data_IF_000348499183
#
_entry.id   IF_000348499183
#
_cell.length_a   1.000
_cell.length_b   1.000
_cell.length_c   1.000
_cell.angle_alpha   90.00
_cell.angle_beta   90.00
_cell.angle_gamma   90.00
#
_symmetry.space_group_name_H-M   'P 1'
#
loop_
_entity.id
_entity.type
_entity.pdbx_description
1 polymer ?
#
# COMPACT_ATOMS: atom_id res chain seq x y z
N UNK A 1 36.81 -69.22 -54.26
CA UNK A 1 34.87 -69.66 -54.54
C UNK A 1 34.00 -68.70 -53.51
N UNK A 2 33.50 -67.25 -54.02
CA UNK A 2 32.32 -66.97 -53.86
C UNK A 2 31.71 -67.19 -52.68
N UNK A 3 31.46 -65.59 -51.96
CA UNK A 3 30.31 -64.93 -51.51
C UNK A 3 29.78 -65.03 -50.61
N UNK A 4 29.05 -64.03 -49.76
CA UNK A 4 28.03 -63.21 -49.24
C UNK A 4 28.17 -63.24 -47.62
N UNK A 5 27.92 -62.34 -46.50
CA UNK A 5 27.30 -61.00 -46.70
C UNK A 5 27.72 -60.86 -45.33
N UNK A 6 27.41 -59.09 -44.98
CA UNK A 6 26.87 -58.28 -44.06
C UNK A 6 27.13 -58.00 -42.68
N UNK A 7 27.56 -56.87 -41.81
CA UNK A 7 27.00 -56.27 -41.09
C UNK A 7 27.32 -56.22 -39.33
N UNK A 8 27.48 -55.85 -38.64
CA UNK A 8 26.97 -54.03 -38.23
C UNK A 8 28.07 -54.14 -37.33
N UNK A 9 29.06 -52.94 -36.85
CA UNK A 9 28.90 -51.74 -36.05
C UNK A 9 28.79 -51.60 -34.95
N UNK A 10 29.79 -51.11 -34.24
CA UNK A 10 30.13 -50.54 -32.77
C UNK A 10 28.87 -48.95 -32.56
N UNK A 11 28.45 -49.26 -31.28
CA UNK A 11 27.72 -48.09 -31.08
C UNK A 11 28.10 -47.63 -29.50
N UNK A 12 29.03 -47.07 -28.63
CA UNK A 12 29.36 -46.30 -27.51
C UNK A 12 28.06 -45.63 -27.26
N UNK A 13 27.19 -46.03 -25.84
CA UNK A 13 26.14 -45.21 -24.91
C UNK A 13 26.43 -44.22 -24.18
N UNK A 14 25.81 -43.25 -24.99
CA UNK A 14 26.47 -41.87 -24.06
C UNK A 14 24.74 -41.68 -23.33
N UNK A 15 25.01 -41.54 -21.79
CA UNK A 15 23.58 -41.65 -21.03
C UNK A 15 23.90 -40.28 -21.18
N UNK A 16 22.98 -39.40 -21.95
CA UNK A 16 22.87 -38.08 -21.34
C UNK A 16 21.29 -37.78 -20.49
N UNK A 17 21.93 -37.12 -19.37
CA UNK A 17 21.40 -37.12 -17.82
C UNK A 17 20.51 -35.70 -18.83
N UNK A 18 19.15 -35.68 -19.47
CA UNK A 18 18.97 -34.25 -20.17
C UNK A 18 17.97 -34.00 -18.45
N UNK A 19 19.21 -32.69 -17.83
CA UNK A 19 18.18 -32.16 -16.82
C UNK A 19 17.19 -31.08 -17.15
N UNK A 20 15.84 -31.52 -16.37
CA UNK A 20 14.75 -30.64 -16.37
C UNK A 20 14.94 -29.76 -15.82
N UNK A 21 15.41 -28.39 -16.07
CA UNK A 21 15.46 -27.05 -15.25
C UNK A 21 14.06 -26.85 -15.07
N UNK A 22 13.36 -27.11 -13.71
CA UNK A 22 11.62 -26.78 -14.47
C UNK A 22 12.39 -24.97 -13.82
N UNK A 23 11.52 -23.97 -14.76
CA UNK A 23 11.42 -22.75 -14.41
C UNK A 23 10.79 -22.62 -13.98
N UNK A 24 10.73 -22.25 -12.43
CA UNK A 24 9.53 -21.99 -11.84
C UNK A 24 9.31 -20.47 -12.39
N UNK A 25 7.83 -20.37 -12.96
CA UNK A 25 7.45 -19.20 -13.74
C UNK A 25 6.84 -18.21 -12.31
N UNK A 26 7.71 -17.01 -12.42
CA UNK A 26 7.33 -16.64 -10.68
C UNK A 26 5.90 -15.96 -11.21
N UNK A 27 5.08 -16.08 -10.53
CA UNK A 27 3.10 -16.25 -10.62
C UNK A 27 3.28 -14.60 -9.71
N UNK A 28 2.27 -13.72 -10.67
CA UNK A 28 2.26 -12.72 -10.36
C UNK A 28 1.03 -12.87 -9.19
N UNK A 29 1.07 -12.41 -7.82
CA UNK A 29 0.36 -12.41 -7.03
C UNK A 29 -0.39 -11.03 -6.94
N UNK A 30 -1.51 -11.03 -7.38
CA UNK A 30 -2.59 -9.89 -6.95
C UNK A 30 -3.55 -9.84 -5.62
N UNK A 31 -3.45 -9.13 -5.23
CA UNK A 31 -4.42 -8.47 -4.03
C UNK A 31 -5.75 -7.66 -4.19
N UNK A 32 -6.50 -7.98 -4.46
CA UNK A 32 -7.92 -7.11 -4.08
C UNK A 32 -8.72 -6.63 -2.87
N UNK A 33 -8.71 -5.24 -2.60
CA UNK A 33 -9.37 -4.74 -1.56
C UNK A 33 -10.51 -3.82 -1.85
N UNK A 34 -11.90 -4.10 -0.86
CA UNK A 34 -12.28 -3.05 -1.02
C UNK A 34 -13.41 -2.59 0.27
N UNK A 35 -13.11 -1.49 0.53
CA UNK A 35 -13.66 -1.03 1.73
C UNK A 35 -14.70 -0.02 1.28
N UNK A 36 -15.77 -0.30 2.22
CA UNK A 36 -16.70 0.49 2.65
C UNK A 36 -16.39 1.88 3.70
N UNK A 37 -16.48 2.67 3.27
CA UNK A 37 -16.18 4.01 4.41
C UNK A 37 -17.53 4.78 4.86
N UNK A 38 -17.30 4.66 5.88
CA UNK A 38 -18.34 5.08 7.07
C UNK A 38 -18.00 6.43 7.87
N UNK A 39 -18.96 7.33 7.80
CA UNK A 39 -18.98 8.07 9.07
C UNK A 39 -20.04 7.80 10.19
N UNK A 40 -20.06 7.87 11.45
CA UNK A 40 -20.61 7.65 12.35
C UNK A 40 -21.60 6.54 11.91
N UNK A 41 -21.33 5.43 11.25
CA UNK A 41 -21.91 4.31 10.84
C UNK A 41 -22.82 4.53 9.41
N UNK A 42 -22.71 5.77 9.15
CA UNK A 42 -23.26 6.36 7.88
C UNK A 42 -22.17 5.96 6.69
N UNK A 43 -22.50 5.38 5.68
CA UNK A 43 -21.47 5.16 4.39
C UNK A 43 -21.30 6.43 3.44
N UNK A 44 -20.23 6.95 3.54
CA UNK A 44 -19.88 8.22 2.75
C UNK A 44 -19.04 8.12 1.89
N UNK A 45 -18.76 6.79 1.47
CA UNK A 45 -17.80 6.22 0.04
C UNK A 45 -17.49 5.02 -0.02
N UNK A 46 -16.55 4.38 -0.85
CA UNK A 46 -15.98 3.38 -1.13
C UNK A 46 -14.50 3.64 -1.71
N UNK A 47 -13.44 2.75 -1.06
CA UNK A 47 -11.91 2.76 -1.43
C UNK A 47 -11.70 1.73 -1.86
N UNK A 48 -10.85 1.07 -2.92
CA UNK A 48 -10.73 -0.18 -3.61
C UNK A 48 -9.41 0.12 -3.99
N UNK A 49 -8.31 -0.80 -3.51
CA UNK A 49 -6.90 -0.97 -4.31
C UNK A 49 -6.61 -2.50 -5.05
N UNK A 50 -5.82 -2.57 -5.50
CA UNK A 50 -5.20 -3.76 -5.89
C UNK A 50 -3.78 -3.46 -5.93
N UNK A 51 -3.49 -4.68 -5.26
CA UNK A 51 -1.88 -4.86 -5.19
C UNK A 51 -1.24 -6.04 -5.97
N UNK A 52 -0.29 -5.38 -6.52
CA UNK A 52 0.94 -6.26 -7.32
C UNK A 52 2.17 -7.12 -7.26
N UNK A 53 2.19 -7.64 -6.85
CA UNK A 53 3.75 -8.58 -6.21
C UNK A 53 4.34 -9.49 -6.85
N UNK A 54 5.31 -9.36 -8.12
CA UNK A 54 6.10 -10.17 -8.77
C UNK A 54 7.75 -10.03 -7.80
N UNK A 55 8.13 -11.18 -7.55
CA UNK A 55 9.36 -11.24 -6.89
C UNK A 55 9.34 -10.08 -5.71
N UNK A 56 10.21 -9.03 -5.55
CA UNK A 56 10.39 -8.09 -5.10
C UNK A 56 10.00 -6.77 -5.75
N UNK A 57 9.08 -6.31 -6.87
CA UNK A 57 8.55 -5.61 -7.13
C UNK A 57 7.03 -5.30 -7.00
N UNK A 58 6.77 -4.28 -6.40
CA UNK A 58 5.37 -3.96 -6.42
C UNK A 58 4.77 -3.20 -7.02
N UNK A 59 3.30 -3.46 -7.28
CA UNK A 59 2.54 -2.24 -7.97
C UNK A 59 1.37 -1.98 -7.21
N UNK A 60 0.78 -1.16 -6.61
CA UNK A 60 -0.36 -0.64 -6.25
C UNK A 60 -1.60 0.37 -6.89
N UNK A 61 -2.92 0.03 -7.18
CA UNK A 61 -3.87 0.72 -8.32
C UNK A 61 -4.94 0.94 -6.92
N UNK A 62 -4.55 2.29 -6.49
CA UNK A 62 -5.80 2.35 -5.59
C UNK A 62 -6.83 3.54 -6.33
N UNK A 63 -8.13 3.52 -6.36
CA UNK A 63 -9.40 4.29 -6.78
C UNK A 63 -10.23 4.72 -4.89
N UNK A 64 -10.67 5.63 -5.21
CA UNK A 64 -11.83 5.92 -4.33
C UNK A 64 -12.71 7.33 -4.88
N UNK A 65 -14.15 6.88 -4.07
CA UNK A 65 -15.09 7.69 -4.67
C UNK A 65 -16.39 8.08 -3.39
N UNK A 66 -16.88 9.24 -3.40
CA UNK A 66 -17.79 9.68 -2.40
C UNK A 66 -19.32 8.73 -2.56
N UNK A 67 -20.06 8.19 -1.73
CA UNK A 67 -21.14 7.47 -2.25
C UNK A 67 -22.72 8.13 -1.17
N UNK A 68 -23.67 7.57 -1.62
CA UNK A 68 -24.91 7.95 -0.80
C UNK A 68 -25.26 9.13 -0.63
N UNK A 69 -25.41 9.87 0.13
CA UNK A 69 -26.07 11.27 0.02
C UNK A 69 -24.98 12.20 -0.13
N UNK A 70 -23.92 12.07 0.44
CA UNK A 70 -22.65 13.18 0.54
C UNK A 70 -22.42 12.86 -1.01
N UNK A 71 -22.28 11.91 -2.00
CA UNK A 71 -21.99 12.10 -3.06
C UNK A 71 -22.66 13.38 -4.26
N UNK A 72 -24.26 13.53 -3.90
CA UNK A 72 -24.97 14.18 -4.78
C UNK A 72 -24.94 15.88 -4.07
N UNK A 73 -24.13 16.02 -2.95
CA UNK A 73 -23.88 17.03 -2.43
C UNK A 73 -22.55 17.80 -2.62
N UNK A 74 -21.49 16.63 -2.62
CA UNK A 74 -19.85 17.24 -2.51
C UNK A 74 -19.40 15.32 -3.39
N UNK A 75 -19.83 15.40 -4.57
CA UNK A 75 -19.13 14.31 -5.50
C UNK A 75 -17.50 14.77 -5.79
N UNK A 76 -16.19 13.26 -5.66
CA UNK A 76 -15.48 13.41 -5.68
C UNK A 76 -14.96 12.00 -5.60
N UNK A 77 -14.03 11.91 -6.83
CA UNK A 77 -13.45 10.92 -7.24
C UNK A 77 -12.00 10.91 -7.15
N UNK A 78 -11.05 9.70 -6.85
CA UNK A 78 -9.64 9.89 -6.75
C UNK A 78 -9.14 8.47 -6.69
N UNK A 79 -7.46 8.49 -7.64
CA UNK A 79 -7.26 7.14 -8.03
C UNK A 79 -5.92 7.38 -8.24
N UNK A 80 -5.25 6.46 -7.17
CA UNK A 80 -3.35 6.50 -7.13
C UNK A 80 -2.90 5.00 -7.26
N UNK A 81 -1.68 5.69 -8.28
CA UNK A 81 -0.94 4.37 -8.55
C UNK A 81 0.49 4.65 -7.98
N UNK A 82 1.52 3.38 -7.69
CA UNK A 82 1.99 3.18 -6.96
C UNK A 82 3.37 2.66 -6.76
N UNK A 83 4.69 2.29 -7.26
CA UNK A 83 5.33 1.34 -7.89
C UNK A 83 6.67 1.45 -7.12
N UNK A 84 7.49 -0.11 -7.29
CA UNK A 84 8.49 0.57 -6.15
C UNK A 84 8.87 -0.98 -6.26
N UNK A 85 9.79 -1.43 -4.93
CA UNK A 85 10.52 -2.59 -4.40
C UNK A 85 9.97 -2.50 -2.96
N UNK A 86 9.19 -4.19 -2.87
CA UNK A 86 9.36 -4.17 -1.32
C UNK A 86 9.61 -5.59 -0.97
N UNK A 87 10.81 -5.29 -0.24
CA UNK A 87 11.90 -5.81 0.62
C UNK A 87 11.74 -6.29 1.71
N UNK A 88 12.14 -7.78 2.50
CA UNK A 88 11.42 -7.79 4.10
C UNK A 88 11.60 -6.84 5.10
N UNK A 89 10.72 -5.90 4.93
CA UNK A 89 11.04 -5.10 6.27
C UNK A 89 11.20 -3.88 5.57
N UNK A 90 11.27 -3.59 4.06
CA UNK A 90 11.74 -2.56 3.35
C UNK A 90 10.85 -1.92 2.01
N UNK A 91 10.18 -1.21 2.45
CA UNK A 91 9.81 -0.84 0.60
C UNK A 91 10.12 0.83 0.39
N UNK A 92 10.34 0.60 -0.63
CA UNK A 92 11.04 1.49 -1.77
C UNK A 92 10.29 1.80 -3.17
N UNK A 93 9.49 3.32 -2.80
CA UNK A 93 8.83 3.50 -3.87
C UNK A 93 10.08 4.33 -5.06
N UNK A 94 8.65 4.29 -6.35
CA UNK A 94 10.32 4.35 -7.37
C UNK A 94 9.13 5.96 -7.88
N UNK A 95 8.03 5.61 -7.84
CA UNK A 95 6.94 6.64 -8.38
C UNK A 95 5.55 6.58 -7.71
N UNK A 96 5.18 7.81 -7.58
CA UNK A 96 3.65 8.02 -7.53
C UNK A 96 2.85 9.19 -8.01
N UNK A 97 1.70 8.41 -8.44
CA UNK A 97 0.91 9.66 -9.18
C UNK A 97 -0.27 9.38 -8.64
N UNK A 98 -1.32 10.18 -8.39
CA UNK A 98 -2.42 10.81 -7.82
C UNK A 98 -3.41 11.65 -8.73
N UNK A 99 -4.67 11.58 -9.27
CA UNK A 99 -5.28 12.22 -9.78
C UNK A 99 -6.72 12.54 -8.61
N UNK A 100 -7.34 13.56 -8.52
CA UNK A 100 -8.31 13.59 -7.58
C UNK A 100 -9.33 14.63 -8.97
N UNK A 101 -10.87 14.72 -9.13
CA UNK A 101 -11.10 15.37 -9.05
C UNK A 101 -13.19 15.17 -8.05
N UNK A 102 -13.35 16.38 -7.65
CA UNK A 102 -14.05 16.65 -7.13
C UNK A 102 -15.35 17.96 -7.90
N UNK A 103 -16.18 18.62 -6.91
CA UNK A 103 -16.95 19.22 -7.49
C UNK A 103 -16.22 20.89 -7.95
N UNK A 104 -15.60 20.87 -7.27
CA UNK A 104 -14.75 22.84 -7.57
C UNK A 104 -13.32 22.39 -7.38
N UNK A 105 -12.71 21.17 -7.39
CA UNK A 105 -11.14 21.57 -7.25
C UNK A 105 -10.80 20.41 -8.06
N UNK A 106 -9.61 19.96 -8.78
CA UNK A 106 -9.19 18.73 -9.37
C UNK A 106 -7.70 19.34 -9.16
N UNK A 107 -7.08 17.97 -8.79
CA UNK A 107 -5.54 17.65 -8.87
C UNK A 107 -4.79 16.74 -9.30
N UNK A 108 -3.64 16.85 -10.20
CA UNK A 108 -2.81 15.94 -10.40
C UNK A 108 -1.41 15.94 -9.68
N UNK A 109 -0.63 14.93 -9.13
CA UNK A 109 0.33 14.76 -8.36
C UNK A 109 0.95 13.88 -9.25
N UNK A 110 2.51 14.00 -9.60
CA UNK A 110 3.31 13.21 -10.28
C UNK A 110 4.47 13.16 -9.56
N UNK A 111 5.23 11.98 -8.39
CA UNK A 111 6.09 12.23 -7.44
C UNK A 111 7.20 10.85 -8.45
N UNK A 112 8.58 11.05 -8.41
CA UNK A 112 9.24 10.27 -8.21
C UNK A 112 10.23 10.08 -7.28
N UNK A 113 11.07 8.65 -7.27
CA UNK A 113 11.77 8.41 -6.31
C UNK A 113 12.84 7.83 -6.73
N UNK A 114 14.51 8.04 -5.78
CA UNK A 114 15.32 7.42 -5.65
C UNK A 114 15.94 6.74 -4.53
N UNK A 115 16.15 6.10 -4.67
CA UNK A 115 17.00 4.60 -3.51
C UNK A 115 15.97 5.49 -1.69
N UNK A 116 14.79 5.80 -2.27
CA UNK A 116 13.65 6.05 -1.26
C UNK A 116 13.65 7.81 -0.91
N UNK A 117 14.75 8.00 -1.34
CA UNK A 117 14.36 10.22 -1.59
C UNK A 117 13.84 10.72 -2.56
N UNK A 118 12.85 11.49 -2.40
CA UNK A 118 12.32 12.68 -3.11
C UNK A 118 12.83 12.95 -4.39
N UNK A 119 12.68 12.71 -5.61
CA UNK A 119 12.99 13.37 -6.67
C UNK A 119 12.63 14.23 -7.65
N UNK A 120 11.41 14.19 -8.10
CA UNK A 120 10.60 15.19 -8.69
C UNK A 120 9.13 15.38 -7.75
N UNK A 121 8.59 16.02 -8.24
CA UNK A 121 7.25 16.35 -7.18
C UNK A 121 6.61 17.23 -8.38
N UNK A 122 5.50 16.75 -9.21
CA UNK A 122 5.08 17.91 -9.92
C UNK A 122 2.94 17.52 -9.43
N UNK A 123 3.09 18.86 -9.08
CA UNK A 123 1.67 18.90 -8.22
C UNK A 123 0.86 20.33 -8.92
N UNK A 124 -0.04 19.66 -10.24
CA UNK A 124 -0.74 20.58 -10.71
C UNK A 124 -2.14 20.48 -9.68
N UNK A 125 -3.16 22.15 -9.30
CA UNK A 125 -3.99 21.64 -8.66
C UNK A 125 -4.71 23.47 -8.88
N UNK A 126 -6.23 23.08 -9.71
CA UNK A 126 -7.46 24.07 -9.43
C UNK A 126 -7.62 25.13 -8.01
N UNK A 127 -6.78 24.48 -7.09
CA UNK A 127 -7.01 25.17 -5.96
C UNK A 127 -6.00 25.52 -4.96
N UNK A 128 -4.58 25.58 -5.56
CA UNK A 128 -3.39 26.27 -4.63
C UNK A 128 -3.25 26.33 -3.45
N UNK A 129 -3.03 25.99 -2.06
CA UNK A 129 -2.89 26.54 -0.92
C UNK A 129 -1.52 27.40 -1.20
N UNK A 130 -2.17 29.08 -0.29
CA UNK A 130 -1.30 29.77 0.01
C UNK A 130 -0.29 29.36 1.49
N UNK A 131 1.18 28.81 0.81
CA UNK A 131 2.10 28.69 1.99
C UNK A 131 3.21 28.81 2.98
N UNK A 132 2.97 30.54 2.16
CA UNK A 132 3.95 32.04 2.58
C UNK A 132 3.61 32.34 3.88
N UNK A 133 2.84 31.98 4.43
CA UNK A 133 2.49 32.53 5.87
C UNK A 133 3.65 31.77 6.94
N UNK A 134 3.68 32.65 8.02
CA UNK A 134 4.55 32.28 9.16
C UNK A 134 3.91 31.02 10.40
N UNK A 135 2.79 30.64 9.99
CA UNK A 135 2.28 29.43 10.65
C UNK A 135 2.26 27.96 10.20
N UNK A 136 2.92 28.47 8.42
CA UNK A 136 3.33 27.01 8.28
C UNK A 136 4.50 26.85 7.73
N UNK A 137 4.56 25.12 8.63
CA UNK A 137 5.95 24.31 8.72
C UNK A 137 6.70 24.21 7.60
N UNK A 138 7.13 24.17 6.79
CA UNK A 138 7.69 24.06 5.02
C UNK A 138 8.55 22.92 5.75
N UNK A 139 8.57 22.48 4.31
CA UNK A 139 8.79 21.19 3.66
C UNK A 139 10.13 21.75 3.18
N UNK A 140 11.35 20.74 3.70
CA UNK A 140 12.80 20.55 3.94
C UNK A 140 13.20 19.58 2.85
N UNK A 141 14.76 19.73 2.32
CA UNK A 141 15.05 18.33 1.65
C UNK A 141 15.39 17.51 2.33
N UNK A 142 15.87 17.71 3.70
CA UNK A 142 15.92 16.87 4.09
C UNK A 142 14.96 15.56 5.12
N UNK A 143 13.74 16.35 5.28
CA UNK A 143 12.70 15.86 5.38
C UNK A 143 12.25 14.77 4.52
N UNK A 144 12.54 14.89 3.39
CA UNK A 144 12.14 13.98 1.92
C UNK A 144 13.02 12.96 1.64
N UNK A 145 13.98 12.71 2.87
CA UNK A 145 15.03 11.16 2.65
C UNK A 145 14.20 10.15 3.15
N UNK A 146 14.23 9.24 2.63
CA UNK A 146 14.01 7.77 3.14
C UNK A 146 12.42 7.67 3.52
N UNK A 147 11.36 7.97 2.53
CA UNK A 147 10.23 8.09 2.51
C UNK A 147 9.61 7.77 1.65
N UNK A 148 7.91 7.62 2.00
CA UNK A 148 6.56 6.37 0.77
C UNK A 148 5.90 7.24 0.62
N UNK A 149 4.90 6.64 -0.42
CA UNK A 149 4.16 7.87 -0.35
C UNK A 149 2.84 6.82 0.14
N UNK A 150 1.72 7.89 0.18
CA UNK A 150 0.06 6.95 0.96
C UNK A 150 0.59 5.69 0.24
N UNK A 151 0.11 5.43 -0.87
CA UNK A 151 -0.38 3.81 -1.70
C UNK A 151 1.21 2.81 -0.79
N UNK A 152 2.03 3.24 -1.48
CA UNK A 152 3.13 2.23 -0.81
C UNK A 152 3.25 1.88 0.50
N UNK A 153 2.65 2.88 1.38
CA UNK A 153 2.26 2.43 3.18
C UNK A 153 1.37 1.37 3.04
N UNK A 154 0.74 0.80 1.92
CA UNK A 154 -0.14 -0.24 2.08
C UNK A 154 0.34 -1.58 1.80
N UNK A 155 1.33 -1.39 1.46
CA UNK A 155 2.39 -2.97 1.39
C UNK A 155 3.41 -2.88 2.61
N UNK A 156 3.29 -3.92 2.79
CA UNK A 156 3.79 -4.62 4.31
C UNK A 156 4.55 -5.51 4.55
N UNK A 157 5.76 -5.26 3.82
CA UNK A 157 6.44 -7.03 3.92
C UNK A 157 7.26 -6.84 4.85
N UNK A 158 7.29 -8.25 5.45
CA UNK A 158 7.98 -8.88 5.98
C UNK A 158 8.85 -9.98 6.52
N UNK A 159 9.87 -10.48 6.89
CA UNK A 159 10.43 -11.84 6.30
C UNK A 159 9.91 -12.68 6.80
N UNK A 160 9.89 -13.64 6.18
CA UNK A 160 8.79 -15.57 6.41
C UNK A 160 9.00 -15.82 7.60
N UNK A 161 9.88 -15.74 8.83
CA UNK A 161 10.57 -16.25 10.47
C UNK A 161 9.68 -14.70 10.50
N UNK A 162 8.90 -13.81 10.37
CA UNK A 162 8.23 -12.69 11.12
C UNK A 162 7.02 -12.57 10.47
N UNK A 163 6.32 -13.38 9.86
CA UNK A 163 5.24 -13.25 9.02
C UNK A 163 3.68 -13.58 10.47
N UNK A 164 4.18 -14.64 11.20
CA UNK A 164 3.27 -14.93 11.91
C UNK A 164 3.52 -14.26 13.72
N UNK A 165 4.17 -12.94 13.70
CA UNK A 165 4.95 -12.14 14.65
C UNK A 165 3.98 -10.79 14.34
N UNK A 166 2.95 -10.93 15.13
CA UNK A 166 1.76 -9.39 14.86
C UNK A 166 2.99 -8.16 15.54
N UNK A 167 3.96 -8.11 15.96
CA UNK A 167 5.12 -7.20 16.52
C UNK A 167 5.78 -6.79 15.61
N UNK A 168 5.97 -7.84 14.88
CA UNK A 168 7.08 -7.68 13.27
C UNK A 168 5.72 -6.93 12.47
N UNK A 169 4.98 -7.39 12.04
CA UNK A 169 4.31 -6.61 11.52
C UNK A 169 4.17 -4.89 11.93
N UNK A 170 3.99 -4.93 13.15
CA UNK A 170 3.06 -3.39 13.94
C UNK A 170 4.24 -2.75 13.68
N UNK A 171 4.91 -2.72 14.58
CA UNK A 171 5.71 -2.28 15.62
C UNK A 171 7.05 -1.33 14.50
N UNK A 172 6.41 -0.78 13.59
CA UNK A 172 7.20 0.11 12.44
C UNK A 172 6.86 1.65 12.60
N UNK A 173 7.86 2.35 11.68
CA UNK A 173 7.40 4.06 11.41
C UNK A 173 7.21 3.97 9.76
N UNK A 174 6.22 4.53 9.75
CA UNK A 174 5.92 4.74 7.78
C UNK A 174 6.24 6.75 7.64
N UNK A 175 7.20 6.35 7.29
CA UNK A 175 7.72 7.66 6.78
C UNK A 175 7.06 8.43 5.64
N UNK A 176 5.99 9.23 5.90
CA UNK A 176 5.37 9.03 4.52
C UNK A 176 4.96 10.84 4.25
N UNK A 177 5.61 10.86 2.59
CA UNK A 177 5.23 12.20 2.10
C UNK A 177 4.02 12.22 1.01
N UNK A 178 3.52 13.21 1.04
CA UNK A 178 2.32 12.96 -0.06
C UNK A 178 2.11 13.65 -0.90
N UNK A 179 2.99 14.58 -1.16
CA UNK A 179 3.38 15.47 -2.53
C UNK A 179 2.99 17.00 -1.77
N UNK A 180 2.81 16.78 -0.66
CA UNK A 180 2.76 18.46 0.07
C UNK A 180 2.85 18.33 1.30
N UNK A 181 2.71 17.59 2.22
CA UNK A 181 3.38 17.57 3.62
C UNK A 181 3.65 15.86 3.77
N UNK A 182 4.57 16.31 5.09
CA UNK A 182 5.20 14.96 5.41
C UNK A 182 5.37 15.06 7.24
N UNK A 183 4.95 13.71 7.04
CA UNK A 183 4.28 12.54 8.36
C UNK A 183 4.88 11.18 8.65
N UNK A 184 4.39 11.18 10.12
CA UNK A 184 4.79 9.56 10.41
C UNK A 184 3.96 8.96 10.53
N UNK A 185 3.51 7.73 10.17
CA UNK A 185 2.69 7.21 10.95
C UNK A 185 3.29 5.92 11.66
N UNK A 186 2.77 6.03 13.27
CA UNK A 186 4.10 5.42 13.93
C UNK A 186 2.81 4.35 14.58
N UNK A 187 3.34 3.16 14.08
CA UNK A 187 2.17 2.06 14.48
C UNK A 187 2.88 0.94 15.09
N UNK A 188 2.04 0.97 16.01
CA UNK A 188 2.65 -0.54 17.25
C UNK A 188 1.43 -2.14 17.11
N UNK A 189 1.44 -3.00 17.61
CA UNK A 189 1.30 -3.89 17.59
C UNK A 189 0.13 -3.64 19.13
N UNK A 190 -1.26 -3.90 18.85
CA UNK A 190 -2.25 -3.83 19.45
C UNK A 190 -2.89 -5.54 20.15
N UNK A 191 -3.48 -5.84 19.19
CA UNK A 191 -4.01 -7.59 19.21
C UNK A 191 -3.92 -8.42 17.50
N UNK A 192 -4.39 -9.72 17.85
CA UNK A 192 -4.63 -10.38 17.26
C UNK A 192 -6.09 -10.31 17.15
N UNK A 193 -6.75 -10.29 15.81
CA UNK A 193 -8.50 -11.09 15.97
C UNK A 193 -8.68 -11.46 14.51
N UNK A 194 -9.40 -12.23 14.85
CA UNK A 194 -10.03 -13.14 13.58
C UNK A 194 -11.11 -11.86 12.76
N UNK A 195 -10.88 -12.31 11.07
CA UNK A 195 -11.66 -11.47 10.55
C UNK A 195 -11.85 -12.29 9.50
N UNK A 196 -13.80 -11.94 8.96
CA UNK A 196 -13.72 -12.58 7.88
C UNK A 196 -14.85 -11.59 6.75
N UNK A 197 -14.74 -11.87 5.60
CA UNK A 197 -15.15 -10.89 4.95
C UNK A 197 -14.92 -12.49 3.19
N UNK A 198 -15.81 -11.17 2.28
CA UNK A 198 -15.84 -12.08 0.77
C UNK A 198 -14.25 -11.99 0.40
N UNK A 199 -13.53 -13.46 -0.26
CA UNK A 199 -12.50 -13.73 -0.12
C UNK A 199 -11.64 -14.27 0.49
N UNK A 200 -12.10 -13.69 2.00
CA UNK A 200 -10.91 -14.07 3.44
C UNK A 200 -11.37 -14.26 4.28
N UNK A 201 -10.98 -15.21 5.18
CA UNK A 201 -11.20 -15.36 6.81
C UNK A 201 -10.21 -16.07 7.14
N UNK A 202 -9.53 -15.51 7.89
CA UNK A 202 -8.36 -15.54 8.81
C UNK A 202 -8.52 -14.12 10.17
N UNK A 203 -6.55 -14.42 10.46
CA UNK A 203 -6.05 -13.51 11.70
C UNK A 203 -6.37 -12.26 10.36
N UNK A 204 -6.20 -11.07 11.98
CA UNK A 204 -5.50 -9.48 11.22
C UNK A 204 -4.73 -9.12 12.47
N UNK A 205 -4.00 -8.36 12.10
CA UNK A 205 -2.88 -7.81 13.25
C UNK A 205 -3.61 -6.45 13.61
N UNK A 206 -4.17 -5.86 14.71
CA UNK A 206 -4.70 -5.03 15.04
C UNK A 206 -3.29 -4.00 15.08
N UNK A 207 -2.66 -3.30 14.56
CA UNK A 207 -2.08 -1.77 15.45
C UNK A 207 -2.62 -0.69 15.38
N UNK A 208 -2.14 -0.27 16.37
CA UNK A 208 -2.36 1.57 16.87
C UNK A 208 -1.51 2.08 16.32
N UNK A 209 -2.59 3.26 15.25
CA UNK A 209 -1.96 3.78 14.54
C UNK A 209 -1.46 5.33 15.68
N UNK A 210 -0.27 6.04 15.05
CA UNK A 210 -0.15 7.80 15.94
C UNK A 210 0.26 8.34 14.42
N UNK A 211 -0.30 9.65 14.81
CA UNK A 211 -0.17 10.35 13.47
C UNK A 211 1.32 11.91 13.96
N UNK A 212 2.08 11.86 13.51
CA UNK A 212 2.99 12.94 13.83
C UNK A 212 3.18 13.51 12.59
N UNK A 213 3.07 15.09 12.87
CA UNK A 213 3.13 15.95 11.71
C UNK A 213 4.04 16.29 11.30
N UNK A 214 5.05 16.58 10.61
CA UNK A 214 6.58 17.37 10.44
C UNK A 214 6.45 18.15 9.88
N UNK A 215 5.51 18.32 8.75
CA UNK A 215 6.01 19.73 7.36
C UNK A 215 5.10 19.91 6.69
N UNK A 216 4.62 21.12 5.83
CA UNK A 216 3.81 21.03 5.34
C UNK A 216 2.31 20.95 5.74
N UNK A 217 2.38 21.44 6.95
CA UNK A 217 0.96 22.14 7.38
C UNK A 217 1.44 23.11 8.39
N UNK A 218 0.01 24.27 8.46
CA UNK A 218 -0.18 25.17 9.27
C UNK A 218 -0.01 24.84 10.89
N UNK A 219 0.48 25.46 11.47
CA UNK A 219 0.49 25.09 12.96
C UNK A 219 -1.03 25.48 13.93
N UNK A 220 -1.21 25.39 14.80
CA UNK A 220 -2.81 25.64 15.34
C UNK A 220 -3.87 25.19 14.53
N UNK A 221 -3.68 24.22 13.80
CA UNK A 221 -4.92 23.74 13.29
C UNK A 221 -5.41 22.61 13.71
N UNK A 222 -6.71 22.50 14.55
CA UNK A 222 -7.84 21.53 15.74
C UNK A 222 -7.49 20.40 14.91
N UNK A 223 -8.03 20.38 13.99
CA UNK A 223 -7.90 18.75 13.05
C UNK A 223 -6.30 18.11 13.20
N UNK A 224 -5.27 19.06 12.84
CA UNK A 224 -4.26 18.44 13.40
C UNK A 224 -3.88 17.67 14.57
N UNK A 225 -4.13 19.18 15.68
CA UNK A 225 -3.86 18.92 16.93
C UNK A 225 -4.90 17.70 17.37
N UNK A 226 -5.93 17.30 17.20
CA UNK A 226 -6.49 16.59 17.27
C UNK A 226 -6.21 15.35 17.15
N UNK A 227 -5.25 14.74 15.63
CA UNK A 227 -4.91 13.51 14.97
C UNK A 227 -3.60 13.51 15.43
N UNK A 228 -3.21 14.76 15.88
CA UNK A 228 -1.52 14.29 16.64
C UNK A 228 -1.82 13.68 18.04
N UNK A 229 -3.24 13.98 19.05
CA UNK A 229 -3.44 13.55 20.47
C UNK A 229 -4.34 12.48 19.63
N UNK A 230 -4.84 11.92 18.81
CA UNK A 230 -5.75 10.77 18.93
C UNK A 230 -4.78 9.45 19.02
N UNK A 231 -5.40 8.84 20.19
CA UNK A 231 -4.69 7.13 20.92
C UNK A 231 -5.87 6.35 20.32
N UNK A 232 -6.84 6.64 19.99
CA UNK A 232 -7.69 6.03 19.13
C UNK A 232 -7.80 4.75 17.83
N UNK A 233 -7.03 5.88 17.06
CA UNK A 233 -6.46 4.74 15.48
C UNK A 233 -6.17 3.45 15.38
N UNK A 234 -6.63 2.49 14.74
CA UNK A 234 -6.52 1.40 14.69
C UNK A 234 -6.31 1.16 13.08
N UNK A 235 -5.11 0.18 12.44
CA UNK A 235 -4.93 -0.46 11.25
C UNK A 235 -4.78 -1.82 11.14
N UNK A 236 -5.95 -2.63 10.36
CA UNK A 236 -6.16 -3.87 10.17
C UNK A 236 -5.31 -4.53 8.98
N UNK A 237 -4.56 -5.38 9.59
CA UNK A 237 -3.38 -5.68 8.36
C UNK A 237 -3.76 -7.28 8.49
N UNK A 238 -3.85 -7.99 7.45
CA UNK A 238 -4.35 -8.76 7.47
C UNK A 238 -2.84 -9.33 6.14
N UNK A 239 -2.55 -10.70 5.85
CA UNK A 239 -1.77 -11.24 4.95
C UNK A 239 -2.48 -11.35 3.48
N UNK A 240 -1.32 -11.24 2.68
CA UNK A 240 -1.67 -11.80 1.17
C UNK A 240 -1.16 -12.99 0.50
N UNK A 241 -2.35 -13.64 0.41
CA UNK A 241 -2.58 -15.21 0.12
C UNK A 241 -1.52 -16.08 1.28
N UNK A 242 0.00 -16.60 0.94
CA UNK A 242 0.64 -17.17 1.55
C UNK A 242 1.85 -16.19 1.68
N UNK A 243 2.05 -15.36 1.14
CA UNK A 243 3.13 -14.58 1.00
C UNK A 243 3.80 -13.76 2.65
N UNK A 244 4.56 -13.42 2.76
CA UNK A 244 4.94 -12.81 3.83
C UNK A 244 4.42 -10.84 3.82
N UNK A 245 4.00 -10.81 2.79
CA UNK A 245 3.36 -9.45 2.80
C UNK A 245 2.04 -9.04 3.35
N UNK A 246 1.94 -7.89 4.03
CA UNK A 246 0.44 -7.77 4.87
C UNK A 246 -0.10 -6.47 3.79
N UNK A 247 -1.36 -6.36 3.58
CA UNK A 247 -2.36 -5.46 3.76
C UNK A 247 -3.57 -5.11 4.45
N UNK A 248 -3.54 -3.51 4.04
CA UNK A 248 -5.08 -3.00 5.60
C UNK A 248 -6.11 -4.02 5.03
N UNK A 249 -6.84 -4.43 5.67
CA UNK A 249 -8.31 -4.95 5.67
C UNK A 249 -9.18 -3.97 5.91
N UNK A 250 -9.29 -3.34 7.28
CA UNK A 250 -9.89 -2.47 7.85
C UNK A 250 -9.30 -1.37 8.50
N UNK A 251 -9.92 -0.20 8.39
CA UNK A 251 -9.15 1.24 9.21
C UNK A 251 -10.23 1.68 10.30
N UNK A 252 -9.97 2.40 11.25
CA UNK A 252 -10.91 2.74 12.25
C UNK A 252 -9.66 4.43 13.12
N UNK A 253 -10.72 5.55 12.48
CA UNK A 253 -10.37 6.31 13.09
C UNK A 253 -11.46 7.59 13.91
N UNK A 254 -10.84 7.98 15.12
CA UNK A 254 -11.98 8.48 15.91
C UNK A 254 -11.82 9.74 15.25
N UNK A 255 -12.36 10.61 14.92
CA UNK A 255 -12.45 12.21 15.07
C UNK A 255 -13.19 12.56 16.20
N UNK A 256 -12.88 14.54 15.47
CA UNK A 256 -13.73 14.92 16.70
C UNK A 256 -15.00 15.22 16.14
N UNK A 257 -15.58 15.09 15.24
CA UNK A 257 -16.62 14.94 14.72
C UNK A 257 -17.30 13.89 14.70
N UNK A 258 -16.74 12.41 14.90
CA UNK A 258 -17.55 10.72 14.53
C UNK A 258 -16.37 10.17 14.56
N UNK A 259 -17.09 9.00 14.36
CA UNK A 259 -16.31 7.98 13.94
C UNK A 259 -15.46 7.69 12.34
N UNK A 260 -14.68 7.18 12.14
CA UNK A 260 -14.47 7.07 10.38
C UNK A 260 -14.35 5.50 10.28
N UNK A 261 -14.68 4.98 10.05
CA UNK A 261 -14.20 3.50 9.80
C UNK A 261 -14.79 3.04 8.22
N UNK A 262 -13.49 2.33 7.33
CA UNK A 262 -13.50 1.62 6.64
C UNK A 262 -13.54 0.17 6.54
N UNK A 263 -14.91 -0.84 6.16
CA UNK A 263 -15.12 -2.06 6.51
C UNK A 263 -15.17 -2.44 5.54
N UNK A 264 -14.47 -3.67 5.68
CA UNK A 264 -13.90 -4.60 4.38
C UNK A 264 -15.26 -5.38 3.80
N UNK A 265 -15.54 -4.97 2.19
CA UNK A 265 -16.59 -5.69 1.34
C UNK A 265 -15.59 -6.92 0.81
N UNK A 266 -14.31 -6.51 0.44
CA UNK A 266 -13.65 -8.06 -0.32
C UNK A 266 -12.44 -7.57 0.09
N UNK A 267 -12.01 -9.07 -0.02
CA UNK A 267 -10.40 -8.72 0.83
C UNK A 267 -10.44 -10.00 -0.39
N UNK A 268 -9.34 -10.08 -1.23
CA UNK A 268 -9.12 -11.64 -2.43
C UNK A 268 -8.17 -11.74 -2.87
N UNK A 269 -7.31 -12.65 -2.59
CA UNK A 269 -5.68 -12.78 -3.13
C UNK A 269 -5.71 -14.16 -4.36
N UNK A 270 -5.45 -13.72 -5.36
CA UNK A 270 -5.69 -14.65 -7.08
C UNK A 270 -4.09 -14.79 -7.27
N UNK A 271 -3.68 -15.48 -7.81
CA UNK A 271 -2.03 -15.65 -8.59
C UNK A 271 -2.77 -15.70 -10.18
N UNK A 272 -1.33 -15.10 -11.05
CA UNK A 272 -1.63 -14.83 -12.18
C UNK A 272 -0.36 -14.83 -13.02
#
# INVERSE_FOLDING_TARGET
>A
MAKFLSRAAAMSAFLALLGQTSHATAEILKQSTVLSVRFSGIPVGKAQFDIFIDGESYKVEASGKTAGIVDMFAPGKGQALSEGQAKPGLVLASMNKVNYTGKDEKSKLDMTFSNGDVDEVKLETSKPRDKSGPKWVPVTSDLLKSVIDPASSLVIPVSDQNANNGRAVCNRTMKIYDGDARYDMVLSYKRTQIIKTKGYGGYAYVCKLKYVPLAGHKRGQKNIEYMTKNEGMELWLAPIAKKPVFTVIRVEVPTWLGQVTALPEKFESTAQ
#
